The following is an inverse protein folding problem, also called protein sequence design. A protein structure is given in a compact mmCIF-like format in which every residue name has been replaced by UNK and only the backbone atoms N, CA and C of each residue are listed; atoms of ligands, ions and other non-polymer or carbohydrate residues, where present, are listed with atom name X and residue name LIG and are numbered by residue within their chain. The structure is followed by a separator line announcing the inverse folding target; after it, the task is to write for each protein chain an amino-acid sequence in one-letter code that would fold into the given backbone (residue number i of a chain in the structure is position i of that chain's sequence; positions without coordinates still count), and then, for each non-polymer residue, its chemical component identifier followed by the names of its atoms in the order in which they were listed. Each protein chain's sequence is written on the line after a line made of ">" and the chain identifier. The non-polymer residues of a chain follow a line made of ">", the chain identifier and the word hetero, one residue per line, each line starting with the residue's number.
data_IF_017797492875
#
_entry.id   IF_017797492875
#
_cell.length_a   1.000
_cell.length_b   1.000
_cell.length_c   1.000
_cell.angle_alpha   90.00
_cell.angle_beta   90.00
_cell.angle_gamma   90.00
#
_symmetry.space_group_name_H-M   'P 1'
#
loop_
_entity.id
_entity.type
_entity.pdbx_description
1 polymer ?
#
# COMPACT_ATOMS: atom_id res chain seq x y z
N UNK A 1 -3.03 -38.88 25.65
CA UNK A 1 -2.69 -38.12 24.17
C UNK A 1 -2.57 -36.98 24.43
N UNK A 2 -1.48 -36.07 24.54
CA UNK A 2 -0.87 -34.94 24.78
C UNK A 2 -1.32 -34.28 23.22
N UNK A 3 -1.79 -32.90 23.45
CA UNK A 3 -2.22 -32.00 22.51
C UNK A 3 -1.35 -31.34 23.01
N UNK A 4 0.19 -31.16 21.94
CA UNK A 4 0.70 -29.91 22.07
C UNK A 4 0.08 -28.97 20.84
N UNK A 5 -0.06 -27.68 21.66
CA UNK A 5 -0.68 -26.72 21.28
C UNK A 5 0.29 -25.42 20.87
N UNK A 6 1.03 -25.71 20.03
CA UNK A 6 2.00 -24.74 19.22
C UNK A 6 1.07 -23.38 18.98
N UNK A 7 1.47 -22.51 19.90
CA UNK A 7 1.63 -21.01 20.39
C UNK A 7 2.32 -20.27 19.23
N UNK A 8 1.10 -20.27 17.91
CA UNK A 8 2.27 -18.87 17.07
C UNK A 8 2.47 -17.84 17.59
N UNK A 9 4.03 -17.72 17.17
CA UNK A 9 4.74 -16.25 17.53
C UNK A 9 3.83 -14.88 16.76
N UNK A 10 3.94 -13.79 17.65
CA UNK A 10 2.90 -12.56 16.71
C UNK A 10 3.62 -12.26 15.43
N UNK A 11 4.96 -12.56 15.70
CA UNK A 11 5.59 -12.42 14.42
C UNK A 11 5.17 -13.65 13.23
N UNK A 12 5.19 -14.62 13.46
CA UNK A 12 5.27 -15.83 12.47
C UNK A 12 2.85 -15.50 12.06
N UNK A 13 2.70 -15.26 13.39
CA UNK A 13 1.19 -15.10 12.71
C UNK A 13 0.77 -13.53 11.58
N UNK A 14 1.96 -12.41 11.75
CA UNK A 14 2.34 -11.57 11.29
C UNK A 14 2.56 -11.70 9.40
N UNK A 15 3.63 -12.73 9.47
CA UNK A 15 4.06 -13.19 8.47
C UNK A 15 3.15 -13.85 7.07
N UNK A 16 2.49 -14.96 7.84
CA UNK A 16 1.38 -15.34 7.34
C UNK A 16 0.48 -14.11 6.95
N UNK A 17 -0.26 -13.74 7.51
CA UNK A 17 -1.23 -12.55 7.87
C UNK A 17 -0.71 -11.43 6.21
N UNK A 18 0.65 -11.47 6.15
CA UNK A 18 0.33 -10.31 4.90
C UNK A 18 1.04 -10.97 3.51
N UNK A 19 1.14 -12.37 4.01
CA UNK A 19 1.40 -13.06 2.51
C UNK A 19 -0.11 -13.66 2.26
N UNK A 20 -1.07 -13.64 3.40
CA UNK A 20 -2.82 -13.77 2.63
C UNK A 20 -2.90 -12.61 2.25
N UNK A 21 -2.29 -11.59 2.40
CA UNK A 21 -2.52 -10.07 1.39
C UNK A 21 -1.88 -9.91 0.37
N UNK A 22 -0.78 -10.21 -0.04
CA UNK A 22 0.06 -10.68 -1.34
C UNK A 22 1.18 -9.64 -0.34
N UNK A 23 1.88 -9.60 0.25
CA UNK A 23 2.62 -8.46 0.57
C UNK A 23 3.81 -9.93 0.53
N UNK A 24 4.60 -9.29 -0.96
CA UNK A 24 6.02 -10.33 -1.07
C UNK A 24 6.98 -9.55 -0.25
N UNK A 25 7.32 -10.26 0.79
CA UNK A 25 8.71 -9.63 1.68
C UNK A 25 9.92 -10.05 1.16
N UNK A 26 10.44 -10.33 0.13
CA UNK A 26 11.78 -10.59 -1.24
C UNK A 26 11.58 -8.99 -1.85
N UNK A 27 10.65 -8.43 -1.89
CA UNK A 27 10.34 -7.15 -2.56
C UNK A 27 10.67 -5.58 -1.59
N UNK A 28 9.63 -5.91 -0.57
CA UNK A 28 9.43 -5.04 0.36
C UNK A 28 10.10 -5.40 1.47
N UNK A 29 10.53 -3.80 2.18
CA UNK A 29 10.85 -4.28 3.43
C UNK A 29 9.76 -3.57 4.46
N UNK A 30 9.43 -4.69 5.26
CA UNK A 30 8.68 -4.94 6.44
C UNK A 30 9.54 -5.13 7.72
N UNK A 31 9.21 -4.42 8.88
CA UNK A 31 9.65 -4.15 10.50
C UNK A 31 8.57 -4.57 10.87
N UNK A 32 8.57 -5.88 11.54
CA UNK A 32 7.27 -6.93 12.43
C UNK A 32 7.93 -6.58 13.94
N UNK A 33 6.53 -6.68 14.64
CA UNK A 33 6.76 -6.17 15.98
C UNK A 33 6.85 -7.65 16.46
N UNK A 34 7.73 -7.77 17.30
CA UNK A 34 8.14 -8.62 18.29
C UNK A 34 7.28 -9.25 19.15
N UNK A 35 6.15 -8.00 20.03
CA UNK A 35 5.89 -8.44 21.06
C UNK A 35 3.98 -8.00 20.85
N UNK A 36 4.15 -7.47 19.72
CA UNK A 36 2.53 -7.27 19.08
C UNK A 36 1.89 -8.07 17.71
N UNK A 37 0.80 -8.18 17.45
CA UNK A 37 0.51 -8.19 15.88
C UNK A 37 0.55 -7.15 14.99
N UNK A 38 1.37 -6.56 15.12
CA UNK A 38 1.77 -5.35 13.98
C UNK A 38 2.63 -5.47 13.13
N UNK A 39 3.03 -4.53 12.12
CA UNK A 39 3.68 -4.27 11.38
C UNK A 39 3.78 -2.90 10.96
N UNK A 40 5.06 -2.87 10.52
CA UNK A 40 5.92 -1.31 9.98
C UNK A 40 5.91 -1.19 8.43
N UNK A 41 5.19 -0.44 7.98
CA UNK A 41 5.80 -0.11 6.58
C UNK A 41 6.41 1.12 6.33
N UNK A 42 7.62 0.98 6.14
CA UNK A 42 8.68 1.81 5.63
C UNK A 42 8.59 2.88 4.18
N UNK A 43 8.50 3.84 4.31
CA UNK A 43 8.57 4.87 3.18
C UNK A 43 9.66 5.48 2.92
N UNK A 44 10.41 5.26 1.48
CA UNK A 44 11.87 6.15 1.50
C UNK A 44 11.35 7.00 0.12
N UNK A 45 11.87 8.11 0.10
CA UNK A 45 12.31 9.52 -0.62
C UNK A 45 13.38 8.13 -1.73
N UNK A 46 13.31 9.35 -3.07
CA UNK A 46 14.23 8.87 -3.83
C UNK A 46 15.89 9.16 -3.87
N UNK A 47 16.25 9.61 -2.34
CA UNK A 47 17.93 9.45 -1.92
C UNK A 47 17.72 8.45 -1.02
N UNK A 48 17.10 7.30 -0.89
CA UNK A 48 17.00 6.26 0.10
C UNK A 48 16.98 6.27 1.43
N UNK A 49 16.48 7.60 1.71
CA UNK A 49 16.60 8.20 3.37
C UNK A 49 15.05 7.85 3.97
N UNK A 50 14.76 7.22 5.00
CA UNK A 50 13.21 7.10 5.72
C UNK A 50 12.35 8.36 5.62
N UNK A 51 11.80 8.53 5.00
CA UNK A 51 10.81 9.90 4.93
C UNK A 51 9.58 9.85 6.09
N UNK A 52 9.25 8.45 5.91
CA UNK A 52 7.90 8.40 6.76
C UNK A 52 7.78 6.81 7.13
N UNK A 53 6.39 6.34 7.90
CA UNK A 53 6.11 5.25 7.80
C UNK A 53 4.45 4.55 8.06
N UNK A 54 3.73 3.20 7.63
CA UNK A 54 2.73 3.09 8.20
C UNK A 54 2.53 2.33 9.04
N UNK A 55 2.24 2.46 10.34
CA UNK A 55 2.22 1.29 11.18
C UNK A 55 0.62 0.74 11.16
N UNK A 56 0.51 -0.50 10.90
CA UNK A 56 -0.76 -1.65 10.68
C UNK A 56 -0.87 -2.75 11.82
N UNK A 57 -1.96 -2.84 12.41
CA UNK A 57 -2.10 -3.33 13.42
C UNK A 57 -3.56 -4.21 13.07
N UNK A 58 -3.48 -5.61 12.40
CA UNK A 58 -4.89 -6.03 11.64
C UNK A 58 -6.48 -6.24 13.32
N UNK A 59 -5.71 -6.67 13.74
CA UNK A 59 -6.66 -6.52 15.28
C UNK A 59 -7.10 -5.30 16.01
N UNK A 60 -6.72 -3.75 15.68
CA UNK A 60 -7.11 -2.64 16.15
C UNK A 60 -8.08 -2.41 14.79
N UNK A 61 -9.73 -1.95 15.57
CA UNK A 61 -10.17 -0.97 14.56
C UNK A 61 -9.59 0.21 13.40
N UNK A 62 -10.41 0.11 12.70
CA UNK A 62 -10.42 1.17 11.58
C UNK A 62 -10.59 2.52 11.65
N UNK A 63 -11.70 2.34 13.28
CA UNK A 63 -11.84 3.89 13.25
C UNK A 63 -11.38 4.11 14.38
N UNK A 64 -11.45 5.39 14.55
CA UNK A 64 -10.55 6.26 15.90
C UNK A 64 -11.43 6.70 16.91
N UNK A 65 -11.78 5.16 18.20
CA UNK A 65 -12.54 5.38 19.39
C UNK A 65 -11.64 6.13 20.14
N UNK A 66 -11.76 7.33 20.58
CA UNK A 66 -11.80 8.63 21.24
C UNK A 66 -10.40 8.17 22.30
N UNK A 67 -9.16 7.68 21.97
CA UNK A 67 -8.26 8.07 22.45
C UNK A 67 -6.61 8.18 21.24
N UNK A 68 -5.92 7.58 20.64
CA UNK A 68 -4.68 8.18 20.09
C UNK A 68 -5.31 8.03 18.93
N UNK A 69 -4.67 8.35 17.70
CA UNK A 69 -4.71 7.82 16.43
C UNK A 69 -3.93 6.68 15.96
N UNK A 70 -2.51 6.39 16.73
CA UNK A 70 -1.79 5.48 16.98
C UNK A 70 -2.60 4.26 17.29
N UNK A 71 -3.45 3.91 18.03
CA UNK A 71 -4.67 2.79 18.19
C UNK A 71 -5.42 2.20 17.06
N UNK A 72 -5.09 3.48 16.06
CA UNK A 72 -5.91 2.65 15.05
C UNK A 72 -5.53 1.19 14.28
N UNK A 73 -6.06 0.62 13.47
CA UNK A 73 -5.73 -0.42 12.34
C UNK A 73 -4.14 0.04 11.74
N UNK A 74 -4.50 1.26 11.05
CA UNK A 74 -3.54 2.19 10.11
C UNK A 74 -3.72 3.45 10.95
N UNK A 75 -2.44 3.79 11.29
CA UNK A 75 -1.72 4.54 11.75
C UNK A 75 -0.40 5.25 10.27
N UNK A 76 -0.37 6.41 10.06
CA UNK A 76 0.96 7.26 9.36
C UNK A 76 1.12 7.97 9.82
N UNK A 77 2.34 7.86 10.10
CA UNK A 77 3.17 8.72 10.76
C UNK A 77 4.14 9.87 9.21
N UNK A 78 3.84 11.03 9.23
CA UNK A 78 4.47 11.62 7.82
C UNK A 78 5.69 12.73 8.89
N UNK A 79 6.76 13.27 8.21
CA UNK A 79 7.44 14.34 8.22
C UNK A 79 6.81 15.31 7.72
N UNK A 80 6.57 16.71 8.76
CA UNK A 80 6.13 17.04 7.86
C UNK A 80 5.82 18.42 6.89
N UNK A 81 7.12 18.06 6.15
CA UNK A 81 7.92 18.70 5.17
C UNK A 81 8.08 17.67 3.71
N UNK A 82 7.71 16.40 4.20
CA UNK A 82 8.27 15.49 2.92
C UNK A 82 6.78 14.40 2.94
N UNK A 83 6.08 14.73 2.00
CA UNK A 83 4.96 13.58 1.32
C UNK A 83 5.78 12.61 0.76
N UNK A 84 5.49 11.49 1.22
CA UNK A 84 5.90 9.99 -0.07
C UNK A 84 5.22 9.05 0.03
N UNK A 85 4.92 8.71 -1.24
CA UNK A 85 3.41 7.37 -0.92
C UNK A 85 4.90 5.98 -0.65
N UNK A 86 3.90 4.71 -0.51
CA UNK A 86 4.80 3.89 -0.40
C UNK A 86 4.95 3.68 -1.57
N UNK A 87 5.97 2.79 -1.95
CA UNK A 87 6.15 1.74 -2.81
C UNK A 87 7.40 2.53 -3.99
N UNK A 88 7.85 3.73 -3.58
CA UNK A 88 8.80 4.45 -4.54
C UNK A 88 9.72 3.95 -4.79
N UNK A 89 10.01 3.32 -4.34
CA UNK A 89 11.25 2.32 -4.71
C UNK A 89 11.21 1.70 -6.22
N UNK A 90 9.25 1.24 -6.23
CA UNK A 90 9.34 0.58 -7.55
C UNK A 90 9.55 1.25 -8.65
N UNK A 91 10.07 2.60 -8.57
CA UNK A 91 9.84 3.12 -10.15
C UNK A 91 10.97 2.71 -10.63
N UNK A 92 12.33 1.82 -10.40
CA UNK A 92 13.24 1.92 -10.87
C UNK A 92 13.21 -0.03 -11.27
N UNK A 93 12.03 -0.63 -11.13
CA UNK A 93 11.63 -1.97 -10.87
C UNK A 93 11.38 -2.01 -12.95
N UNK A 94 11.01 -1.22 -13.16
CA UNK A 94 10.36 -1.44 -14.96
C UNK A 94 10.00 0.53 -15.57
N UNK A 95 10.05 0.21 -17.04
CA UNK A 95 9.77 1.06 -17.38
C UNK A 95 8.25 1.23 -18.04
N UNK A 96 7.05 0.62 -17.79
CA UNK A 96 6.29 0.12 -17.74
C UNK A 96 4.61 1.76 -16.95
N UNK A 97 4.01 1.60 -17.33
CA UNK A 97 2.93 2.32 -16.72
C UNK A 97 3.50 2.47 -15.04
N UNK A 98 2.90 3.94 -14.15
CA UNK A 98 3.04 3.70 -13.03
C UNK A 98 1.40 3.48 -12.79
N UNK A 99 0.92 2.95 -11.58
CA UNK A 99 0.11 2.39 -10.91
C UNK A 99 0.44 3.65 -9.58
N UNK A 100 -1.50 4.25 -9.32
CA UNK A 100 -1.33 4.95 -8.45
C UNK A 100 -2.61 4.51 -7.21
N UNK A 101 -2.53 3.70 -6.24
CA UNK A 101 -3.68 3.55 -5.69
C UNK A 101 -3.44 4.05 -4.35
N UNK A 102 -4.66 3.51 -3.27
CA UNK A 102 -4.71 4.14 -1.86
C UNK A 102 -4.41 3.75 -1.05
N UNK A 103 -4.07 2.28 -1.09
CA UNK A 103 -3.40 0.98 0.18
C UNK A 103 -2.48 0.27 -0.50
N UNK A 104 -1.59 0.28 0.69
CA UNK A 104 -0.39 -0.74 0.25
C UNK A 104 -0.37 -2.25 -0.24
N UNK A 105 -1.80 -2.56 0.84
CA UNK A 105 -2.20 -3.96 0.08
C UNK A 105 -2.50 -4.16 -1.72
N UNK A 106 -3.14 -3.05 -2.36
CA UNK A 106 -3.62 -2.68 -3.17
C UNK A 106 -2.38 -2.35 -4.48
N UNK A 107 -1.69 -1.65 -3.80
CA UNK A 107 0.25 -1.52 -4.62
C UNK A 107 0.47 -3.08 -4.73
N UNK A 108 0.55 -3.92 -3.29
CA UNK A 108 1.50 -5.23 -3.27
C UNK A 108 0.89 -6.49 -4.67
N UNK A 109 -0.66 -5.90 -5.20
CA UNK A 109 -1.38 -6.71 -5.84
C UNK A 109 -0.39 -6.78 -7.70
N UNK A 110 0.05 -5.68 -7.64
CA UNK A 110 0.37 -5.06 -8.84
C UNK A 110 1.98 -4.83 -8.77
N UNK A 111 2.79 -4.97 -7.58
CA UNK A 111 4.19 -4.62 -7.83
C UNK A 111 4.49 -6.18 -7.70
N UNK A 112 3.54 -7.28 -7.01
CA UNK A 112 3.81 -8.70 -7.07
C UNK A 112 4.43 -9.49 -8.68
N UNK A 113 3.42 -9.00 -9.83
CA UNK A 113 4.06 -9.57 -11.28
C UNK A 113 4.95 -8.51 -11.90
N UNK A 114 5.51 -7.39 -11.27
CA UNK A 114 6.87 -6.24 -11.79
C UNK A 114 6.43 -4.82 -11.74
N UNK A 115 5.32 -4.76 -12.00
CA UNK A 115 4.64 -3.40 -12.39
C UNK A 115 5.02 -2.38 -11.17
N UNK A 116 5.59 -0.96 -11.66
CA UNK A 116 5.86 0.08 -10.92
C UNK A 116 4.06 0.28 -9.98
N UNK A 117 4.38 0.07 -8.92
CA UNK A 117 3.02 0.42 -8.23
C UNK A 117 3.19 1.75 -6.82
N UNK A 118 2.66 2.41 -6.53
CA UNK A 118 2.88 3.86 -5.74
C UNK A 118 1.46 3.58 -4.87
N UNK A 119 1.36 3.40 -3.38
CA UNK A 119 0.15 3.98 -1.90
C UNK A 119 0.61 5.60 -1.85
N UNK A 120 -0.63 5.86 -1.91
CA UNK A 120 -0.93 7.22 -1.58
C UNK A 120 -1.15 7.04 0.04
N UNK A 121 -2.10 6.53 0.54
CA UNK A 121 -2.33 6.35 1.67
C UNK A 121 -3.20 7.43 1.73
N UNK A 122 -3.71 8.04 1.39
CA UNK A 122 -5.13 9.06 1.50
C UNK A 122 -5.49 9.02 -0.16
N UNK A 123 -6.69 9.39 -0.17
CA UNK A 123 -7.67 9.58 -1.42
C UNK A 123 -7.10 10.95 -1.77
N UNK A 124 -6.76 11.41 -1.38
CA UNK A 124 -6.52 12.99 -1.88
C UNK A 124 -5.07 13.06 -1.39
N UNK A 125 -4.10 12.80 -2.09
CA UNK A 125 -2.70 13.00 -2.14
C UNK A 125 -2.46 14.32 -2.33
N UNK A 126 -1.55 14.82 -1.64
CA UNK A 126 -0.84 16.87 -2.03
C UNK A 126 -0.67 17.38 -3.26
N UNK A 127 -0.91 18.63 -3.41
CA UNK A 127 -0.29 19.08 -5.02
C UNK A 127 0.86 18.41 -5.54
N UNK A 128 2.14 19.04 -4.72
CA UNK A 128 3.35 18.52 -4.98
C UNK A 128 3.37 16.72 -5.32
N UNK A 129 2.69 15.95 -4.67
CA UNK A 129 2.73 14.98 -5.75
C UNK A 129 2.27 14.79 -6.84
N UNK A 130 1.02 15.09 -6.75
CA UNK A 130 0.65 14.92 -8.22
C UNK A 130 1.11 15.64 -9.29
N UNK A 131 1.86 16.99 -8.75
CA UNK A 131 2.72 17.39 -9.50
C UNK A 131 4.31 16.86 -10.19
N UNK A 132 4.37 16.37 -9.03
CA UNK A 132 5.31 14.73 -9.29
C UNK A 132 5.49 13.62 -10.37
N UNK A 133 4.00 13.30 -10.42
CA UNK A 133 3.93 12.00 -11.21
C UNK A 133 3.36 12.59 -12.91
N UNK A 134 2.80 14.18 -12.80
CA UNK A 134 2.55 14.23 -13.73
C UNK A 134 3.95 14.96 -14.83
N UNK A 135 5.65 14.99 -14.38
CA UNK A 135 6.94 15.13 -15.01
C UNK A 135 7.25 13.50 -15.24
N UNK A 136 6.39 12.58 -14.54
CA UNK A 136 7.20 11.21 -15.06
C UNK A 136 6.83 11.05 -16.50
N UNK A 137 8.23 10.48 -17.39
CA UNK A 137 8.19 10.29 -18.72
C UNK A 137 6.99 8.89 -19.10
N UNK A 138 6.36 8.84 -17.93
CA UNK A 138 5.46 7.60 -17.66
C UNK A 138 4.03 7.29 -17.73
N UNK A 139 3.16 6.69 -18.63
CA UNK A 139 1.32 6.81 -17.93
C UNK A 139 1.71 6.53 -16.53
N UNK A 140 0.99 7.79 -15.99
CA UNK A 140 0.01 7.01 -14.77
C UNK A 140 -1.02 6.88 -14.72
N UNK A 141 -1.53 5.65 -14.12
CA UNK A 141 -2.81 4.98 -14.38
C UNK A 141 -3.20 4.99 -12.77
N UNK A 142 -4.36 5.94 -12.35
CA UNK A 142 -5.14 5.35 -10.85
C UNK A 142 -5.84 4.62 -11.15
N UNK A 143 -5.83 3.60 -10.12
CA UNK A 143 -6.22 2.38 -9.69
C UNK A 143 -7.36 3.01 -8.56
N UNK A 144 -8.77 3.31 -8.79
CA UNK A 144 -9.44 3.61 -7.60
C UNK A 144 -10.33 2.46 -6.74
N UNK A 145 -10.60 2.99 -5.65
CA UNK A 145 -11.61 2.13 -5.02
C UNK A 145 -13.09 2.74 -5.66
N UNK A 146 -13.77 1.14 -4.99
CA UNK A 146 -15.55 1.35 -5.67
C UNK A 146 -15.86 1.91 -4.56
N UNK A 147 -15.48 3.42 -3.94
CA UNK A 147 -16.37 4.36 -3.51
C UNK A 147 -16.31 6.09 -3.57
N UNK A 148 -17.00 6.40 -2.94
CA UNK A 148 -17.19 8.11 -3.11
C UNK A 148 -16.13 8.72 -2.87
N UNK A 149 -15.35 7.77 -1.70
CA UNK A 149 -13.89 8.55 -1.25
C UNK A 149 -12.70 8.53 -2.34
N UNK A 150 -12.58 7.40 -2.80
CA UNK A 150 -11.95 6.97 -3.75
C UNK A 150 -11.71 7.64 -5.11
N UNK A 151 -13.07 8.10 -5.71
CA UNK A 151 -12.83 8.71 -6.94
C UNK A 151 -11.79 10.51 -6.78
N UNK A 152 -11.70 10.34 -5.50
CA UNK A 152 -10.72 11.64 -5.69
C UNK A 152 -8.92 11.39 -6.16
N UNK A 153 -8.82 10.29 -5.62
CA UNK A 153 -7.33 9.64 -6.64
C UNK A 153 -7.57 9.80 -7.98
N UNK A 154 -8.13 9.99 -8.95
CA UNK A 154 -8.51 10.21 -10.07
C UNK A 154 -7.83 11.09 -10.46
N UNK A 155 -7.41 12.25 -9.68
CA UNK A 155 -6.71 13.98 -10.37
C UNK A 155 -5.35 13.27 -10.39
N UNK A 156 -4.47 11.93 -9.88
CA UNK A 156 -3.23 11.02 -10.19
C UNK A 156 -2.66 10.69 -11.00
N UNK A 157 -4.04 10.42 -12.01
CA UNK A 157 -3.74 9.42 -13.01
C UNK A 157 -3.80 10.27 -14.56
N UNK A 158 -3.26 9.95 -15.37
CA UNK A 158 -3.61 10.06 -16.82
C UNK A 158 -4.73 9.23 -17.14
N UNK A 159 -5.05 8.10 -16.92
CA UNK A 159 -5.60 7.12 -16.89
C UNK A 159 -6.44 6.79 -15.36
N UNK A 160 -7.98 6.42 -15.96
CA UNK A 160 -8.61 6.21 -14.48
C UNK A 160 -8.51 4.86 -14.67
N UNK A 161 -8.87 3.69 -13.72
CA UNK A 161 -10.00 2.56 -13.30
C UNK A 161 -10.32 2.43 -11.95
N UNK A 162 -11.44 2.12 -12.01
CA UNK A 162 -12.26 2.25 -10.72
C UNK A 162 -12.64 0.00 -10.69
N UNK A 163 -11.79 0.40 -9.79
CA UNK A 163 -12.29 -1.64 -9.34
C UNK A 163 -13.70 -2.07 -9.16
N UNK A 164 -14.46 -2.93 -10.24
CA UNK A 164 -15.38 -3.40 -9.92
C UNK A 164 -16.23 -3.40 -8.11
N UNK A 165 -15.69 -4.08 -7.58
CA UNK A 165 -16.35 -4.16 -6.28
C UNK A 165 -14.80 -3.84 -5.41
N UNK A 166 -15.32 -3.08 -4.11
CA UNK A 166 -14.31 -2.91 -3.11
C UNK A 166 -13.43 -1.89 -3.44
N UNK A 167 -11.99 -2.93 -2.68
CA UNK A 167 -10.52 -2.63 -3.57
C UNK A 167 -9.62 -3.64 -4.36
N UNK A 168 -8.72 -3.08 -4.64
CA UNK A 168 -7.79 -4.19 -5.51
C UNK A 168 -6.90 -4.73 -4.44
N UNK A 169 -6.81 -4.85 -3.42
CA UNK A 169 -6.41 -5.93 -2.27
C UNK A 169 -6.77 -7.20 -2.26
N UNK A 170 -8.29 -7.12 -2.26
CA UNK A 170 -9.28 -7.76 -2.24
C UNK A 170 -10.24 -8.38 -3.49
N UNK A 171 -9.42 -7.99 -4.73
CA UNK A 171 -9.71 -8.20 -6.29
C UNK A 171 -9.47 -9.58 -6.60
N UNK A 172 -10.50 -10.08 -7.68
CA UNK A 172 -9.78 -11.39 -8.16
C UNK A 172 -8.30 -11.54 -9.16
N UNK A 173 -7.75 -12.16 -9.10
CA UNK A 173 -6.31 -12.28 -9.82
C UNK A 173 -6.56 -11.88 -11.44
N UNK A 174 -7.58 -11.95 -12.19
CA UNK A 174 -8.18 -11.73 -13.17
C UNK A 174 -8.28 -10.41 -13.83
N UNK A 175 -8.68 -9.43 -12.43
CA UNK A 175 -8.46 -8.20 -12.92
C UNK A 175 -7.16 -7.68 -12.67
N UNK A 176 -6.61 -8.26 -11.75
CA UNK A 176 -5.18 -7.77 -11.77
C UNK A 176 -4.38 -7.77 -13.18
N UNK A 177 -4.38 -8.97 -14.04
CA UNK A 177 -4.29 -9.00 -15.09
C UNK A 177 -4.97 -8.01 -16.09
N UNK A 178 -6.15 -8.12 -16.27
CA UNK A 178 -6.45 -7.13 -16.74
C UNK A 178 -6.06 -5.96 -17.15
N UNK A 179 -5.79 -5.49 -15.49
CA UNK A 179 -4.79 -4.13 -15.34
C UNK A 179 -3.53 -3.91 -16.24
N UNK A 180 -2.67 -4.99 -15.79
CA UNK A 180 -1.50 -5.27 -16.26
C UNK A 180 -1.22 -5.44 -17.72
N UNK A 181 -2.42 -6.14 -18.38
CA UNK A 181 -2.58 -5.92 -20.02
C UNK A 181 -3.26 -4.76 -20.89
N UNK A 182 -4.00 -4.27 -20.52
CA UNK A 182 -4.09 -2.82 -20.56
C UNK A 182 -3.47 -1.49 -20.88
N UNK A 183 -2.56 -1.34 -20.01
CA UNK A 183 -1.51 -0.43 -20.09
C UNK A 183 0.11 -1.02 -20.19
#
# INVERSE_FOLDING_TARGET
>A
MLFYVIIMSYTDKMLNHLQSRYMNLDRHVVWIAKNEYCAVFPMWNLSGQLSSYQNYCPDKSKYHTNNSPKDSKYFTYRKAECWVPWGLESLYFDDGPVFVTEGIFDACRLTNHGATALATLTNNPPWDFRNFLSFLPRPVVAVLDNDPAGKKLAKCGDYVETVPQGDLGNSDESYVHYLLNKY
#
